data_IF_441712216108
#
_entry.id   IF_441712216108
#
_cell.length_a   1.000
_cell.length_b   1.000
_cell.length_c   1.000
_cell.angle_alpha   90.00
_cell.angle_beta   90.00
_cell.angle_gamma   90.00
#
_symmetry.space_group_name_H-M   'P 1'
#
loop_
_entity.id
_entity.type
_entity.pdbx_description
1 polymer ?
#
# COMPACT_ATOMS: atom_id res chain seq x y z
N UNK A 1 -2.19 -12.22 -30.08
CA UNK A 1 -2.31 -13.71 -29.32
C UNK A 1 -2.58 -13.01 -28.64
N UNK A 2 -3.77 -13.24 -27.49
CA UNK A 2 -3.51 -12.76 -26.26
C UNK A 2 -2.84 -13.55 -25.34
N UNK A 3 -2.10 -12.56 -25.06
CA UNK A 3 -0.82 -13.52 -24.30
C UNK A 3 -1.55 -13.80 -22.68
N UNK A 4 -2.13 -15.36 -22.32
CA UNK A 4 -2.66 -16.05 -21.43
C UNK A 4 -1.54 -15.37 -20.24
N UNK A 5 -2.30 -14.08 -19.49
CA UNK A 5 -1.53 -13.76 -18.25
C UNK A 5 -1.61 -14.81 -17.07
N UNK A 6 0.08 -14.70 -16.58
CA UNK A 6 0.59 -15.68 -15.39
C UNK A 6 -0.46 -15.58 -14.11
N UNK A 7 -0.41 -16.90 -13.27
CA UNK A 7 -1.32 -16.61 -12.22
C UNK A 7 -0.73 -15.74 -11.53
N UNK A 8 0.49 -15.37 -11.24
CA UNK A 8 1.40 -14.17 -10.65
C UNK A 8 0.71 -12.77 -11.40
N UNK A 9 0.80 -12.63 -12.52
CA UNK A 9 0.03 -11.38 -12.95
C UNK A 9 -1.29 -11.38 -12.67
N UNK A 10 -1.96 -12.21 -12.79
CA UNK A 10 -3.39 -11.94 -12.28
C UNK A 10 -3.79 -11.89 -10.50
N UNK A 11 -2.56 -12.41 -9.87
CA UNK A 11 -2.85 -12.56 -8.78
C UNK A 11 -2.04 -10.36 -8.24
N UNK A 12 -1.29 -9.99 -8.79
CA UNK A 12 -0.85 -8.51 -8.68
C UNK A 12 -1.90 -7.83 -9.09
N UNK A 13 -2.16 -8.03 -10.33
CA UNK A 13 -3.76 -7.22 -10.32
C UNK A 13 -4.76 -7.36 -9.55
N UNK A 14 -5.12 -8.47 -9.29
CA UNK A 14 -6.10 -8.29 -8.13
C UNK A 14 -6.06 -7.60 -6.73
N UNK A 15 -5.23 -8.20 -6.42
CA UNK A 15 -4.30 -7.22 -5.11
C UNK A 15 -4.25 -5.77 -5.37
N UNK A 16 -3.90 -5.05 -6.33
CA UNK A 16 -3.55 -4.13 -6.83
C UNK A 16 -5.22 -3.34 -6.51
N UNK A 17 -6.06 -3.57 -7.64
CA UNK A 17 -7.64 -3.82 -7.32
C UNK A 17 -8.31 -3.45 -6.48
N UNK A 18 -8.09 -4.67 -5.41
CA UNK A 18 -8.39 -4.85 -3.81
C UNK A 18 -7.86 -3.75 -3.15
N UNK A 19 -6.67 -3.44 -2.97
CA UNK A 19 -6.05 -1.84 -2.40
C UNK A 19 -6.47 -0.72 -2.75
N UNK A 20 -6.86 -0.87 -4.08
CA UNK A 20 -7.89 0.16 -4.87
C UNK A 20 -9.09 0.33 -4.11
N UNK A 21 -9.64 -0.24 -3.60
CA UNK A 21 -10.96 -0.39 -3.25
C UNK A 21 -11.04 -0.42 -1.74
N UNK A 22 -10.13 -0.68 -0.98
CA UNK A 22 -9.95 -0.01 0.70
C UNK A 22 -9.48 1.01 0.48
N UNK A 23 -8.77 1.64 -0.12
CA UNK A 23 -8.25 3.27 -0.20
C UNK A 23 -9.09 4.05 -0.59
N UNK A 24 -10.17 3.70 -1.56
CA UNK A 24 -11.28 4.31 -2.10
C UNK A 24 -12.42 4.73 -0.98
N UNK A 25 -12.77 3.30 0.14
CA UNK A 25 -13.49 3.36 0.63
C UNK A 25 -13.13 3.73 2.34
N UNK A 26 -11.94 4.53 2.01
CA UNK A 26 -11.26 4.97 3.70
C UNK A 26 -10.60 4.29 4.48
N UNK A 27 -10.75 2.48 4.04
CA UNK A 27 -10.12 1.57 5.37
C UNK A 27 -8.88 1.38 5.12
N UNK A 28 -8.54 2.60 5.61
CA UNK A 28 -6.82 2.67 5.86
C UNK A 28 -6.21 1.39 6.47
N UNK A 29 -6.83 0.80 7.65
CA UNK A 29 -6.44 -0.10 8.44
C UNK A 29 -5.67 -1.77 7.40
N UNK A 30 -7.23 -2.03 7.07
CA UNK A 30 -7.54 -3.19 6.24
C UNK A 30 -6.52 -2.86 4.77
N UNK A 31 -6.37 -1.77 4.49
CA UNK A 31 -5.32 -1.51 2.84
C UNK A 31 -4.10 -1.58 3.64
N UNK A 32 -3.23 -1.43 4.71
CA UNK A 32 -2.35 -1.96 5.29
C UNK A 32 -1.74 -3.11 4.73
N UNK A 33 -2.38 -4.00 5.25
CA UNK A 33 -1.79 -5.81 4.76
C UNK A 33 -2.13 -5.86 3.13
N UNK A 34 -2.97 -5.27 2.58
CA UNK A 34 -3.39 -5.30 0.89
C UNK A 34 -1.94 -5.26 0.12
N UNK A 35 -1.42 -3.55 0.81
CA UNK A 35 0.13 -2.76 0.63
C UNK A 35 1.24 -4.03 0.38
N UNK A 36 1.41 -4.24 2.07
CA UNK A 36 2.11 -5.44 2.38
C UNK A 36 2.13 -6.99 1.25
N UNK A 37 1.37 -7.24 1.39
CA UNK A 37 0.98 -8.43 0.07
C UNK A 37 1.08 -7.66 -1.25
N UNK A 38 0.52 -6.55 -2.14
CA UNK A 38 1.55 -5.95 -3.11
C UNK A 38 2.51 -5.84 -3.11
N UNK A 39 3.32 -5.21 -1.97
CA UNK A 39 4.72 -5.34 -1.66
C UNK A 39 5.30 -6.71 -2.20
N UNK A 40 4.89 -7.60 -1.47
CA UNK A 40 5.76 -8.87 -1.34
C UNK A 40 5.54 -9.27 -3.12
N UNK A 41 4.85 -9.53 -3.34
CA UNK A 41 4.14 -10.10 -5.05
C UNK A 41 5.34 -8.66 -6.09
N UNK A 42 5.68 -7.78 -5.82
CA UNK A 42 6.03 -6.84 -6.82
C UNK A 42 7.63 -7.31 -6.56
N UNK A 43 8.06 -7.65 -5.34
CA UNK A 43 9.96 -8.28 -5.07
C UNK A 43 10.31 -9.74 -6.06
N UNK A 44 9.11 -10.21 -6.11
CA UNK A 44 9.23 -11.27 -7.09
C UNK A 44 8.87 -11.07 -8.49
N UNK A 45 9.56 -9.77 -9.05
CA UNK A 45 9.69 -9.41 -10.12
C UNK A 45 9.94 -10.10 -11.62
N UNK A 46 10.94 -11.34 -11.60
CA UNK A 46 11.76 -12.04 -12.42
C UNK A 46 10.47 -12.95 -12.66
N UNK A 47 9.24 -13.53 -11.82
CA UNK A 47 8.38 -14.54 -12.56
C UNK A 47 6.99 -13.91 -13.12
N UNK A 48 7.00 -12.24 -14.06
CA UNK A 48 6.02 -11.58 -14.19
C UNK A 48 6.07 -11.60 -15.42
N UNK A 49 5.38 -11.65 -16.01
CA UNK A 49 5.03 -11.10 -17.45
C UNK A 49 4.33 -9.99 -17.91
N UNK A 50 4.19 -9.44 -16.84
CA UNK A 50 3.79 -7.89 -16.88
C UNK A 50 4.70 -7.07 -17.44
N UNK A 51 3.91 -6.22 -18.20
CA UNK A 51 5.54 -4.95 -18.68
C UNK A 51 6.04 -4.43 -17.91
N UNK A 52 7.62 -4.45 -17.94
CA UNK A 52 8.00 -3.64 -16.31
C UNK A 52 7.91 -1.99 -16.09
N UNK A 53 7.59 -1.15 -16.98
CA UNK A 53 6.83 0.00 -16.63
C UNK A 53 5.85 -0.45 -15.67
N UNK A 54 4.62 -1.47 -15.99
CA UNK A 54 3.71 -1.52 -14.87
C UNK A 54 4.04 -1.79 -13.96
N UNK A 55 4.96 -2.89 -13.64
CA UNK A 55 5.39 -3.39 -12.02
C UNK A 55 6.05 -2.13 -11.76
N UNK A 56 7.35 -1.14 -12.19
CA UNK A 56 7.61 -0.28 -11.55
C UNK A 56 6.69 0.99 -11.57
N UNK A 57 5.20 1.52 -11.92
CA UNK A 57 4.50 2.15 -11.43
C UNK A 57 4.06 1.56 -10.10
N UNK A 58 3.46 0.10 -10.16
CA UNK A 58 2.61 -0.17 -8.97
C UNK A 58 3.71 -0.37 -8.16
N UNK A 59 5.06 -0.40 -7.96
CA UNK A 59 6.21 -0.08 -7.08
C UNK A 59 5.96 1.10 -6.26
N UNK A 60 6.11 2.01 -7.41
CA UNK A 60 6.29 3.21 -7.08
C UNK A 60 4.66 3.59 -6.17
N UNK A 61 3.75 3.61 -6.58
CA UNK A 61 2.48 3.62 -6.04
C UNK A 61 2.49 3.13 -4.42
N UNK A 62 2.56 2.15 -4.41
CA UNK A 62 2.90 0.86 -2.90
C UNK A 62 4.13 1.59 -2.35
N UNK A 63 4.93 2.41 -2.77
CA UNK A 63 6.07 3.60 -1.97
C UNK A 63 5.63 4.54 -1.46
N UNK A 64 4.74 5.32 -2.02
CA UNK A 64 3.97 6.33 -2.24
C UNK A 64 2.89 5.99 -0.81
N UNK A 65 2.63 5.36 -0.95
CA UNK A 65 1.27 4.61 -0.19
C UNK A 65 1.85 4.79 1.62
N UNK A 66 3.00 3.59 1.44
CA UNK A 66 3.86 3.59 3.02
C UNK A 66 4.48 5.02 3.52
N UNK A 67 5.01 5.90 2.43
CA UNK A 67 5.27 7.26 2.62
C UNK A 67 3.96 8.02 3.44
N UNK A 68 2.97 7.82 3.16
CA UNK A 68 1.60 8.84 3.32
C UNK A 68 1.25 8.32 5.03
N UNK A 69 1.47 6.90 5.09
CA UNK A 69 1.02 6.29 6.09
C UNK A 69 2.70 6.29 7.60
N UNK A 70 3.74 6.50 7.11
CA UNK A 70 4.12 7.40 7.98
C UNK A 70 3.90 8.72 8.81
N UNK A 71 3.73 9.51 7.05
CA UNK A 71 2.79 10.93 8.06
C UNK A 71 1.62 11.10 8.88
N UNK A 72 0.67 9.92 8.56
CA UNK A 72 -0.30 9.56 9.53
C UNK A 72 0.39 9.22 10.86
N UNK A 73 1.38 8.67 10.82
CA UNK A 73 1.90 8.06 12.57
C UNK A 73 2.64 9.55 13.08
N UNK A 74 3.72 9.97 12.21
CA UNK A 74 3.93 11.16 13.24
C UNK A 74 3.05 12.41 13.46
N UNK A 75 1.68 12.46 12.43
CA UNK A 75 0.41 13.35 13.21
C UNK A 75 0.05 12.61 14.58
N UNK A 76 -0.18 11.25 14.25
CA UNK A 76 -1.04 10.50 15.41
C UNK A 76 0.23 10.85 16.86
N UNK A 77 1.17 10.95 17.09
CA UNK A 77 2.91 11.48 17.67
C UNK A 77 2.46 12.81 18.23
N UNK A 78 2.21 13.62 17.34
CA UNK A 78 1.96 14.69 17.66
C UNK A 78 0.67 15.35 18.50
N UNK A 79 -0.39 14.36 18.33
CA UNK A 79 -1.44 14.72 18.46
C UNK A 79 -1.67 13.73 20.29
N UNK A 80 -0.36 12.98 20.01
CA UNK A 80 -0.71 12.40 22.20
C UNK A 80 0.03 13.16 22.32
N UNK A 81 1.50 13.66 22.12
CA UNK A 81 2.31 14.76 22.49
C UNK A 81 1.35 15.97 23.06
N UNK A 82 0.32 16.71 22.44
CA UNK A 82 -0.67 17.88 23.00
C UNK A 82 -1.71 17.16 23.89
N UNK A 83 -1.87 16.01 23.97
CA UNK A 83 -3.03 15.11 24.94
C UNK A 83 -2.05 15.37 26.30
N UNK A 84 -0.56 14.56 26.19
CA UNK A 84 0.43 14.65 27.88
C UNK A 84 0.33 16.08 28.02
N UNK A 85 0.56 17.07 27.48
CA UNK A 85 0.59 18.93 27.27
C UNK A 85 -0.64 19.44 28.21
N UNK A 86 -1.85 18.67 27.88
CA UNK A 86 -2.54 19.07 28.28
C UNK A 86 -3.53 18.89 29.70
N UNK A 87 -2.74 17.28 30.11
CA UNK A 87 -3.14 16.42 31.39
C UNK A 87 -2.21 17.64 32.58
N UNK A 88 -0.96 18.16 32.26
CA UNK A 88 -0.32 19.17 32.87
C UNK A 88 -0.93 20.06 33.67
N UNK A 89 -1.93 20.50 33.26
CA UNK A 89 -2.92 21.38 33.74
C UNK A 89 -4.14 20.70 34.86
N UNK A 90 -4.27 19.43 35.26
CA UNK A 90 -4.77 18.35 36.17
C UNK A 90 -4.30 19.31 37.33
#
# INVERSE_FOLDING_TARGET
>A
MAQTRSEKDKKVLAVSQELSGLLTAYKYEEAWEKAGELNSLLKQREEMTLPPYMIDMLAQHVKSYYYQNNVIKKAHKTMTAIGHKLEEFK
#
